data_IF_590273720222
#
_entry.id   IF_590273720222
#
_cell.length_a   1.000
_cell.length_b   1.000
_cell.length_c   1.000
_cell.angle_alpha   90.00
_cell.angle_beta   90.00
_cell.angle_gamma   90.00
#
_symmetry.space_group_name_H-M   'P 1'
#
loop_
_entity.id
_entity.type
_entity.pdbx_description
1 polymer ?
#
# COMPACT_ATOMS: atom_id res chain seq x y z
N UNK A 1 -12.87 4.90 -8.70
CA UNK A 1 -13.23 5.38 -7.23
C UNK A 1 -12.13 5.93 -7.29
N UNK A 2 -12.46 7.48 -6.21
CA UNK A 2 -11.39 8.24 -6.11
C UNK A 2 -11.52 9.32 -4.53
N UNK A 3 -10.77 9.63 -3.85
CA UNK A 3 -11.54 10.40 -2.79
C UNK A 3 -11.90 9.73 -1.19
N UNK A 4 -11.87 8.04 -1.31
CA UNK A 4 -12.27 7.19 0.05
C UNK A 4 -11.11 6.84 0.29
N UNK A 5 -11.30 6.25 1.62
CA UNK A 5 -10.18 5.65 2.19
C UNK A 5 -10.41 3.77 1.80
N UNK A 6 -9.31 2.95 1.71
CA UNK A 6 -9.01 1.51 1.06
C UNK A 6 -10.24 0.71 1.70
N UNK A 7 -11.10 1.27 2.71
CA UNK A 7 -11.95 0.10 3.58
C UNK A 7 -13.25 0.38 2.93
N UNK A 8 -13.57 1.65 2.58
CA UNK A 8 -14.72 2.44 1.78
C UNK A 8 -15.33 1.64 0.32
N UNK A 9 -13.65 1.80 -0.38
CA UNK A 9 -13.47 1.29 -1.70
C UNK A 9 -13.87 -0.49 -1.94
N UNK A 10 -13.53 -0.82 -0.82
CA UNK A 10 -13.78 -2.22 -0.43
C UNK A 10 -15.11 -2.57 -0.32
N UNK A 11 -15.68 -1.94 0.71
CA UNK A 11 -16.79 -1.92 0.51
C UNK A 11 -17.87 -1.85 -0.35
N UNK A 12 -17.79 -0.87 -1.32
CA UNK A 12 -18.77 -0.23 -2.24
C UNK A 12 -18.43 -1.74 -3.27
N UNK A 13 -17.03 -2.03 -3.62
CA UNK A 13 -16.94 -3.69 -4.47
C UNK A 13 -17.78 -4.89 -3.91
N UNK A 14 -17.67 -4.81 -2.51
CA UNK A 14 -18.33 -6.40 -2.25
C UNK A 14 -20.03 -5.95 -2.00
N UNK A 15 -20.54 -4.95 -1.57
CA UNK A 15 -21.76 -4.92 -1.66
C UNK A 15 -22.48 -4.97 -3.04
N UNK A 16 -21.74 -4.07 -4.00
CA UNK A 16 -22.44 -3.98 -5.20
C UNK A 16 -21.95 -5.11 -6.06
N UNK A 17 -21.10 -6.42 -5.99
CA UNK A 17 -20.43 -7.27 -6.72
C UNK A 17 -21.15 -7.71 -8.12
N UNK A 18 -22.15 -7.80 -8.47
CA UNK A 18 -22.68 -7.93 -9.64
C UNK A 18 -22.79 -7.36 -10.28
N UNK A 19 -22.56 -5.77 -10.10
CA UNK A 19 -22.36 -4.46 -10.90
C UNK A 19 -20.43 -4.65 -11.42
N UNK A 20 -20.05 -4.63 -10.15
CA UNK A 20 -18.86 -4.45 -9.89
C UNK A 20 -18.18 -5.90 -11.01
N UNK A 21 -18.88 -6.84 -11.13
CA UNK A 21 -18.39 -8.56 -11.70
C UNK A 21 -18.61 -7.62 -13.50
N UNK A 22 -19.54 -6.78 -13.77
CA UNK A 22 -19.74 -6.54 -14.95
C UNK A 22 -19.00 -5.44 -15.87
N UNK A 23 -18.08 -4.95 -14.63
CA UNK A 23 -17.36 -3.63 -14.85
C UNK A 23 -15.75 -4.74 -15.03
N UNK A 24 -15.11 -3.90 -16.35
CA UNK A 24 -14.04 -4.83 -16.89
C UNK A 24 -12.95 -4.09 -16.05
N UNK A 25 -13.03 -3.07 -16.32
CA UNK A 25 -11.71 -2.11 -15.46
C UNK A 25 -12.09 -1.39 -14.48
N UNK A 26 -11.19 -0.78 -13.63
CA UNK A 26 -11.33 0.20 -12.84
C UNK A 26 -9.74 0.76 -12.51
N UNK A 27 -10.47 2.43 -11.90
CA UNK A 27 -9.24 3.26 -12.02
C UNK A 27 -10.05 3.28 -10.05
N UNK A 28 -8.50 3.35 -8.91
CA UNK A 28 -9.10 3.65 -7.69
C UNK A 28 -7.76 3.94 -7.26
N UNK A 29 -8.37 5.28 -6.24
CA UNK A 29 -7.28 6.03 -5.51
C UNK A 29 -7.68 5.73 -4.56
N UNK A 30 -7.19 4.77 -3.35
CA UNK A 30 -7.27 4.61 -1.58
C UNK A 30 -6.74 6.40 -1.40
N UNK A 31 -7.43 6.77 -0.25
CA UNK A 31 -6.39 7.71 0.53
C UNK A 31 -5.87 7.44 1.72
N UNK A 32 -6.45 6.09 2.31
CA UNK A 32 -5.54 5.34 3.43
C UNK A 32 -5.77 3.83 3.40
N UNK A 33 -5.68 3.14 4.38
CA UNK A 33 -5.72 2.19 4.10
C UNK A 33 -5.27 1.09 2.92
N UNK A 34 -4.68 1.18 2.26
CA UNK A 34 -4.37 1.27 0.49
C UNK A 34 -3.27 -0.49 0.77
N UNK A 35 -2.40 -0.86 1.95
CA UNK A 35 -2.31 -2.33 1.94
C UNK A 35 -3.70 -3.39 2.09
N UNK A 36 -4.73 -2.54 3.29
CA UNK A 36 -5.74 -3.70 3.29
C UNK A 36 -6.53 -3.83 1.86
N UNK A 37 -6.87 -2.79 1.44
CA UNK A 37 -7.42 -2.88 -0.22
C UNK A 37 -6.62 -3.71 -1.08
N UNK A 38 -5.42 -3.75 -0.97
CA UNK A 38 -4.22 -4.37 -1.87
C UNK A 38 -4.77 -5.88 -1.45
N UNK A 39 -4.58 -6.34 -0.20
CA UNK A 39 -4.79 -7.88 -0.13
C UNK A 39 -6.44 -8.34 -0.08
N UNK A 40 -7.54 -7.42 0.30
CA UNK A 40 -8.61 -7.67 -0.58
C UNK A 40 -8.71 -8.06 -1.71
N UNK A 41 -7.76 -6.80 -2.80
CA UNK A 41 -8.16 -7.63 -4.34
C UNK A 41 -7.56 -8.23 -4.36
N UNK A 42 -6.57 -8.54 -4.14
CA UNK A 42 -5.95 -9.97 -4.10
C UNK A 42 -6.85 -11.14 -3.96
N UNK A 43 -7.36 -11.82 -2.78
CA UNK A 43 -7.94 -12.11 -2.43
C UNK A 43 -9.67 -12.23 -2.70
N UNK A 44 -9.93 -11.85 -3.42
CA UNK A 44 -10.90 -11.27 -4.44
C UNK A 44 -11.34 -11.68 -5.92
N UNK A 45 -10.55 -12.16 -6.24
CA UNK A 45 -10.23 -12.21 -7.85
C UNK A 45 -10.01 -10.92 -8.31
N UNK A 46 -9.61 -9.79 -8.04
CA UNK A 46 -8.87 -8.53 -8.83
C UNK A 46 -7.42 -8.65 -9.32
N UNK A 47 -6.93 -8.40 -10.12
CA UNK A 47 -5.81 -7.84 -10.33
C UNK A 47 -5.31 -6.23 -10.48
N UNK A 48 -4.02 -5.86 -9.77
CA UNK A 48 -3.82 -5.05 -10.22
C UNK A 48 -2.61 -4.82 -11.33
N UNK A 49 -3.29 -4.40 -12.18
CA UNK A 49 -2.42 -4.13 -13.67
C UNK A 49 -0.90 -3.16 -13.44
N UNK A 50 -1.61 -2.08 -13.19
CA UNK A 50 -0.84 -0.56 -13.04
C UNK A 50 -0.61 0.01 -11.73
N UNK A 51 0.42 0.61 -11.28
CA UNK A 51 0.35 1.35 -10.20
C UNK A 51 0.96 2.87 -10.61
N UNK A 52 0.09 4.04 -10.12
CA UNK A 52 0.96 4.88 -10.92
C UNK A 52 1.22 5.72 -9.61
N UNK A 53 2.06 6.76 -9.18
CA UNK A 53 2.32 7.64 -8.01
C UNK A 53 2.05 9.08 -8.46
N UNK A 54 1.48 9.58 -7.95
CA UNK A 54 1.42 11.21 -8.48
C UNK A 54 1.38 12.39 -7.21
N UNK A 55 2.15 13.39 -7.25
CA UNK A 55 2.30 14.21 -6.26
C UNK A 55 1.53 15.16 -6.62
N UNK A 56 0.69 16.24 -5.56
CA UNK A 56 0.25 17.52 -5.44
C UNK A 56 0.72 18.13 -4.01
N UNK A 57 1.86 19.22 -4.29
CA UNK A 57 2.09 19.73 -3.39
C UNK A 57 3.29 18.48 -2.61
N UNK A 58 3.24 18.50 -1.02
CA UNK A 58 3.90 17.60 -0.69
C UNK A 58 3.00 16.04 -0.24
N UNK A 59 2.05 15.75 -0.65
CA UNK A 59 1.10 14.53 -1.14
C UNK A 59 1.47 13.74 -1.80
N UNK A 60 1.45 12.79 -1.47
CA UNK A 60 1.85 11.76 -2.38
C UNK A 60 0.97 10.83 -3.29
N UNK A 61 -0.43 10.52 -3.83
CA UNK A 61 -1.66 9.55 -3.85
C UNK A 61 -0.72 8.38 -4.92
N UNK A 62 -1.68 7.57 -4.70
CA UNK A 62 -1.36 5.82 -5.61
C UNK A 62 -2.70 5.74 -6.10
N UNK A 63 -2.36 5.53 -7.56
CA UNK A 63 -3.64 5.70 -8.09
C UNK A 63 -3.53 3.86 -8.99
N UNK A 64 -4.35 3.36 -8.76
CA UNK A 64 -4.32 1.84 -9.18
C UNK A 64 -5.07 1.63 -10.39
N UNK A 65 -5.09 0.75 -11.58
CA UNK A 65 -5.51 0.25 -12.71
C UNK A 65 -5.53 -1.38 -12.06
N UNK A 66 -6.77 -1.35 -12.14
CA UNK A 66 -7.27 -2.84 -11.59
C UNK A 66 -8.54 -3.56 -12.83
N UNK A 67 -7.95 -4.65 -12.81
CA UNK A 67 -8.77 -5.81 -13.20
C UNK A 67 -9.01 -6.93 -13.11
N UNK A 68 -10.34 -7.90 -13.49
CA UNK A 68 -10.54 -8.90 -12.67
C UNK A 68 -9.40 -10.06 -13.30
N UNK A 69 -8.68 -10.59 -12.11
CA UNK A 69 -7.82 -11.90 -12.51
C UNK A 69 -7.29 -12.11 -11.08
N UNK A 70 -6.14 -13.16 -11.55
CA UNK A 70 -5.42 -13.74 -10.32
C UNK A 70 -4.04 -12.94 -9.96
N UNK A 71 -3.62 -12.59 -8.62
CA UNK A 71 -2.50 -12.06 -8.34
C UNK A 71 -2.28 -13.26 -7.45
N UNK A 72 -0.47 -13.24 -7.27
CA UNK A 72 0.07 -14.34 -6.38
C UNK A 72 -0.13 -13.41 -5.31
N UNK A 73 -0.13 -14.60 -4.00
CA UNK A 73 -0.31 -13.48 -2.57
C UNK A 73 0.84 -12.26 -1.97
N UNK A 74 0.69 -11.78 -1.47
CA UNK A 74 2.03 -10.51 -1.05
C UNK A 74 1.74 -10.31 0.21
N UNK A 75 2.80 -9.68 0.75
CA UNK A 75 2.80 -9.38 2.34
C UNK A 75 2.16 -8.38 2.53
N UNK A 76 1.90 -7.88 3.49
CA UNK A 76 1.14 -6.27 3.96
C UNK A 76 2.91 -5.00 3.68
N UNK A 77 3.89 -5.61 3.66
CA UNK A 77 5.06 -4.48 3.34
C UNK A 77 4.86 -4.58 1.98
N UNK A 78 4.76 -6.09 1.27
CA UNK A 78 4.95 -5.75 -0.30
C UNK A 78 3.85 -4.93 -0.52
N UNK A 79 2.54 -4.75 -0.21
CA UNK A 79 1.39 -4.11 -0.94
C UNK A 79 1.77 -2.64 -0.23
N UNK A 80 2.38 -1.98 0.50
CA UNK A 80 2.60 -1.00 0.97
C UNK A 80 3.81 -0.63 -0.28
N UNK A 81 4.78 -1.19 -0.73
CA UNK A 81 6.04 -0.59 -1.24
C UNK A 81 5.47 -0.98 -3.07
N UNK A 82 4.57 -1.54 -3.73
CA UNK A 82 4.09 -1.93 -4.63
C UNK A 82 4.39 -3.46 -5.34
N UNK A 83 3.57 -3.66 -6.13
CA UNK A 83 3.35 -5.12 -6.89
C UNK A 83 3.24 -5.49 -7.83
N UNK A 84 3.88 -4.44 -8.67
CA UNK A 84 3.94 -4.14 -10.01
C UNK A 84 4.92 -3.28 -10.57
N UNK A 85 5.58 -3.95 -11.85
CA UNK A 85 7.01 -3.50 -12.41
C UNK A 85 6.64 -1.78 -13.04
N UNK A 86 5.37 -1.49 -12.64
CA UNK A 86 5.08 0.04 -13.17
C UNK A 86 5.33 0.87 -11.92
N UNK A 87 5.24 0.35 -10.63
CA UNK A 87 5.40 0.87 -9.40
C UNK A 87 7.14 1.41 -9.16
N UNK A 88 8.26 -0.08 -9.46
CA UNK A 88 9.45 -0.01 -9.50
C UNK A 88 10.09 0.73 -10.82
N UNK A 89 9.40 0.94 -11.63
CA UNK A 89 9.56 2.08 -12.80
C UNK A 89 9.53 3.69 -12.56
N UNK A 90 8.69 3.92 -11.46
CA UNK A 90 7.85 5.46 -11.49
C UNK A 90 8.87 6.16 -11.03
N UNK A 91 9.27 7.12 -11.57
CA UNK A 91 9.91 7.93 -10.92
C UNK A 91 9.61 8.72 -9.78
N UNK A 92 8.53 8.34 -9.19
CA UNK A 92 8.43 8.32 -7.59
C UNK A 92 8.38 8.22 -6.82
N UNK A 93 9.29 6.29 -7.38
CA UNK A 93 9.22 5.79 -6.76
C UNK A 93 10.09 6.01 -5.08
N UNK A 94 11.35 6.21 -5.38
CA UNK A 94 12.20 6.65 -4.41
C UNK A 94 11.71 7.48 -2.82
N UNK A 95 10.75 8.00 -3.51
CA UNK A 95 10.43 9.19 -2.64
C UNK A 95 8.99 8.22 -2.10
N UNK A 96 8.48 7.46 -2.72
CA UNK A 96 7.27 6.73 -1.77
C UNK A 96 8.00 5.84 -0.69
N UNK A 97 8.73 5.49 -0.91
CA UNK A 97 10.17 5.03 -0.03
C UNK A 97 10.05 5.49 1.13
N UNK A 98 10.95 6.48 1.34
CA UNK A 98 11.32 7.33 1.82
C UNK A 98 10.10 7.93 2.83
N UNK A 99 8.51 8.15 1.82
CA UNK A 99 7.61 8.34 2.86
C UNK A 99 6.94 7.26 3.89
N UNK A 100 7.48 5.55 3.13
CA UNK A 100 7.22 4.47 4.25
C UNK A 100 8.25 4.20 5.34
N UNK A 101 9.36 4.50 4.76
CA UNK A 101 10.49 4.37 5.73
C UNK A 101 10.96 5.80 7.18
N UNK A 102 10.15 6.59 6.48
CA UNK A 102 9.93 7.75 7.53
C UNK A 102 8.61 7.62 8.71
N UNK A 103 7.87 6.85 8.03
CA UNK A 103 6.69 6.28 8.88
C UNK A 103 7.10 5.39 9.86
N UNK A 104 7.92 4.57 9.51
CA UNK A 104 8.38 3.70 10.32
C UNK A 104 9.09 3.99 11.31
N UNK A 105 10.27 4.98 11.02
CA UNK A 105 11.43 5.62 12.06
C UNK A 105 10.76 6.67 13.22
N UNK A 106 9.34 7.45 12.41
CA UNK A 106 8.52 7.67 13.65
C UNK A 106 8.10 6.52 14.78
N UNK A 107 7.37 5.90 14.29
CA UNK A 107 6.93 4.66 14.99
C UNK A 107 7.83 4.05 15.67
N UNK A 108 9.06 3.79 15.59
CA UNK A 108 10.43 3.62 16.43
C UNK A 108 10.82 4.56 17.54
N UNK A 109 10.69 5.72 17.36
CA UNK A 109 10.92 6.75 18.16
C UNK A 109 10.01 6.82 18.99
N UNK A 110 8.69 6.76 18.58
CA UNK A 110 7.66 7.61 19.71
C UNK A 110 7.46 5.70 20.58
N UNK A 111 7.73 4.88 20.43
CA UNK A 111 8.15 3.58 21.00
C UNK A 111 9.16 4.12 21.64
N UNK A 112 10.28 4.02 21.86
CA UNK A 112 11.36 4.35 22.62
C UNK A 112 11.22 5.37 23.69
N UNK A 113 10.50 6.53 23.42
CA UNK A 113 9.74 7.29 24.52
C UNK A 113 8.91 6.75 25.45
N UNK A 114 7.65 5.68 25.15
CA UNK A 114 6.74 5.37 25.84
C UNK A 114 7.55 4.05 26.42
N UNK A 115 7.33 3.51 27.55
CA UNK A 115 7.18 2.57 28.61
C UNK A 115 6.77 1.62 27.75
N UNK A 116 7.69 -0.08 26.94
CA UNK A 116 7.36 -0.76 26.27
C UNK A 116 6.37 -1.93 26.99
N UNK A 117 5.19 -2.20 26.31
CA UNK A 117 4.31 -3.11 26.97
C UNK A 117 4.20 -4.25 25.48
N UNK A 118 3.37 -5.45 25.86
CA UNK A 118 3.65 -6.40 24.55
C UNK A 118 3.17 -5.86 23.15
N UNK A 119 2.50 -5.07 23.32
CA UNK A 119 1.51 -4.27 22.44
C UNK A 119 2.48 -3.74 21.35
N UNK A 120 3.39 -2.34 22.11
CA UNK A 120 4.08 -1.91 21.75
C UNK A 120 5.36 -2.39 21.11
N UNK A 121 5.83 -3.69 22.02
CA UNK A 121 7.01 -4.70 21.45
C UNK A 121 7.03 -5.24 20.27
N UNK A 122 5.29 -5.85 19.96
CA UNK A 122 5.14 -6.36 18.50
C UNK A 122 5.33 -4.92 17.78
N UNK A 123 4.76 -4.04 17.76
CA UNK A 123 4.35 -2.76 16.89
C UNK A 123 5.86 -2.62 16.67
N UNK A 124 6.89 -2.70 17.43
CA UNK A 124 8.09 -2.16 17.22
C UNK A 124 9.21 -3.03 16.58
N UNK A 125 8.62 -4.20 16.86
CA UNK A 125 9.78 -5.59 15.85
C UNK A 125 8.75 -5.40 14.52
N UNK A 126 7.45 -5.33 14.19
CA UNK A 126 7.05 -4.97 12.60
C UNK A 126 7.79 -3.67 12.33
N UNK A 127 7.51 -2.87 12.90
CA UNK A 127 8.50 -1.41 11.95
C UNK A 127 9.95 -1.38 12.17
N UNK A 128 11.17 -2.05 12.68
CA UNK A 128 12.42 -2.53 12.84
C UNK A 128 12.39 -3.24 11.61
N UNK A 129 11.59 -4.67 11.38
CA UNK A 129 11.42 -5.55 10.02
C UNK A 129 10.98 -4.43 8.86
N UNK A 130 10.04 -3.80 8.74
CA UNK A 130 9.44 -3.10 7.50
C UNK A 130 10.83 -2.23 7.30
N UNK A 131 11.28 -1.37 8.40
CA UNK A 131 12.32 -0.48 8.19
C UNK A 131 13.69 -1.07 7.31
N UNK A 132 14.04 -2.72 7.85
CA UNK A 132 15.26 -3.22 7.09
C UNK A 132 15.03 -3.47 5.72
N UNK A 133 13.46 -4.08 5.35
CA UNK A 133 13.44 -4.27 3.82
C UNK A 133 13.31 -3.16 3.40
N UNK A 134 12.55 -2.02 3.28
CA UNK A 134 12.75 -0.58 2.85
C UNK A 134 14.18 0.24 2.59
N UNK A 135 15.05 0.02 3.61
CA UNK A 135 16.52 0.74 3.46
C UNK A 135 17.04 -0.32 2.54
N UNK A 136 16.97 -1.29 2.45
CA UNK A 136 17.71 -2.32 1.68
C UNK A 136 17.05 -2.44 0.12
N UNK A 137 15.85 -1.52 0.02
CA UNK A 137 15.31 -1.66 -1.47
C UNK A 137 15.69 -0.18 -1.95
N UNK A 138 15.95 0.85 -0.57
CA UNK A 138 16.38 2.12 -1.28
C UNK A 138 17.33 2.17 -1.47
N UNK A 139 18.56 1.38 -1.10
CA UNK A 139 19.97 1.33 -1.30
C UNK A 139 19.90 0.96 -2.95
N UNK A 140 19.23 -0.15 -3.52
CA UNK A 140 19.24 -0.50 -4.59
C UNK A 140 18.67 0.20 -5.86
N UNK A 141 18.16 1.44 -5.03
CA UNK A 141 17.38 2.65 -6.15
C UNK A 141 17.82 3.96 -6.09
N UNK A 142 18.54 3.95 -5.30
CA UNK A 142 19.26 5.39 -5.02
C UNK A 142 20.62 4.80 -5.86
#
# INVERSE_FOLDING_TARGET
>A
IAGMGGFMIRDILKQEYVIAESIKWFILQPQNHTSDLYIWLQQNGYKIEQEILAEEGTQLYEILYVTHGYMAPFSEIEAEIGVTESRYKDKLFVKHLKKLSNQRKMILKGIDIESANVVNTAKYQKALTDEAILEEILWRFM
#
